data_IF_047513116819
#
_entry.id   IF_047513116819
#
_cell.length_a   1.000
_cell.length_b   1.000
_cell.length_c   1.000
_cell.angle_alpha   90.00
_cell.angle_beta   90.00
_cell.angle_gamma   90.00
#
_symmetry.space_group_name_H-M   'P 1'
#
loop_
_entity.id
_entity.type
_entity.pdbx_description
1 polymer ?
#
# COMPACT_ATOMS: atom_id res chain seq x y z
N UNK A 1 -22.79 8.65 2.86
CA UNK A 1 -22.74 7.31 2.72
C UNK A 1 -23.96 6.97 3.69
N UNK A 2 -24.45 5.66 3.22
CA UNK A 2 -25.39 4.75 3.46
C UNK A 2 -24.87 3.99 4.74
N UNK A 3 -23.75 3.31 4.05
CA UNK A 3 -22.63 2.42 5.51
C UNK A 3 -23.30 0.84 4.89
N UNK A 4 -23.41 0.92 4.11
CA UNK A 4 -23.86 -0.88 3.67
C UNK A 4 -22.21 -1.22 2.81
N UNK A 5 -21.76 -2.10 2.92
CA UNK A 5 -20.94 -2.96 1.84
C UNK A 5 -20.89 -4.38 1.84
N UNK A 6 -20.57 -4.01 0.45
CA UNK A 6 -20.83 -5.63 -0.66
C UNK A 6 -19.34 -5.84 -0.74
N UNK A 7 -18.88 -7.46 -0.84
CA UNK A 7 -17.78 -7.99 -0.89
C UNK A 7 -18.07 -8.45 -2.69
N UNK A 8 -17.61 -7.96 -3.49
CA UNK A 8 -17.60 -8.51 -4.97
C UNK A 8 -16.69 -9.64 -5.07
N UNK A 9 -15.65 -9.96 -4.19
CA UNK A 9 -14.26 -10.82 -4.78
C UNK A 9 -14.29 -11.05 -3.33
N UNK A 10 -13.35 -12.43 -2.80
CA UNK A 10 -12.78 -12.28 -1.81
C UNK A 10 -11.22 -12.16 -1.96
N UNK A 11 -10.49 -11.25 -0.93
CA UNK A 11 -9.89 -10.21 -0.28
C UNK A 11 -8.25 -11.22 -1.03
N UNK A 12 -8.61 -12.44 -0.89
CA UNK A 12 -7.80 -13.62 -1.70
C UNK A 12 -7.47 -13.72 -3.08
N UNK A 13 -8.60 -13.46 -3.76
CA UNK A 13 -8.47 -13.33 -5.18
C UNK A 13 -8.07 -12.03 -5.85
N UNK A 14 -7.80 -12.10 -6.94
CA UNK A 14 -7.32 -11.02 -7.61
C UNK A 14 -8.07 -10.06 -8.68
N UNK A 15 -8.12 -9.29 -8.30
CA UNK A 15 -9.56 -8.00 -8.77
C UNK A 15 -8.86 -7.67 -10.46
N UNK A 16 -8.50 -8.44 -11.06
CA UNK A 16 -7.65 -8.08 -12.29
C UNK A 16 -8.85 -7.01 -13.66
N UNK A 17 -8.56 -6.30 -13.96
CA UNK A 17 -8.60 -5.29 -14.70
C UNK A 17 -8.85 -4.11 -13.91
N UNK A 18 -9.04 -4.06 -12.47
CA UNK A 18 -9.36 -3.10 -11.71
C UNK A 18 -8.62 -1.99 -11.59
N UNK A 19 -7.38 -2.04 -11.68
CA UNK A 19 -6.27 -1.02 -11.72
C UNK A 19 -5.82 -1.18 -13.32
N UNK A 20 -6.30 -1.40 -14.05
CA UNK A 20 -5.97 -0.96 -15.80
C UNK A 20 -5.76 0.52 -16.19
N UNK A 21 -6.53 1.29 -15.79
CA UNK A 21 -6.79 2.65 -16.54
C UNK A 21 -5.82 2.87 -16.63
N UNK A 22 -4.85 3.20 -17.93
CA UNK A 22 -3.51 3.45 -18.05
C UNK A 22 -2.21 2.84 -18.21
N UNK A 23 -2.08 1.85 -17.94
CA UNK A 23 -0.74 1.29 -17.72
C UNK A 23 -1.10 -0.34 -17.49
N UNK A 24 -0.01 -1.05 -17.00
CA UNK A 24 0.01 -2.34 -16.35
C UNK A 24 -1.11 -2.19 -15.40
N UNK A 25 -1.91 -3.48 -15.19
CA UNK A 25 -2.44 -3.46 -14.43
C UNK A 25 -1.77 -3.85 -13.03
N UNK A 26 -2.12 -2.68 -11.81
CA UNK A 26 -1.36 -3.23 -10.51
C UNK A 26 -2.36 -3.92 -9.83
N UNK A 27 -3.24 -4.72 -10.38
CA UNK A 27 -4.46 -5.60 -9.33
C UNK A 27 -3.95 -6.82 -9.52
N UNK A 28 -3.03 -7.25 -10.73
CA UNK A 28 -2.57 -8.47 -10.97
C UNK A 28 -1.25 -8.56 -10.60
N UNK A 29 -0.49 -7.61 -10.77
CA UNK A 29 0.96 -7.68 -10.62
C UNK A 29 1.52 -6.58 -9.32
N UNK A 30 2.74 -6.97 -8.80
CA UNK A 30 3.40 -5.95 -8.18
C UNK A 30 3.13 -6.64 -6.39
N UNK A 31 2.68 -5.32 -5.35
CA UNK A 31 2.11 -5.66 -4.03
C UNK A 31 0.67 -5.70 -4.31
N UNK A 32 0.13 -7.30 -2.97
CA UNK A 32 -0.94 -7.56 -3.03
C UNK A 32 -1.71 -6.43 -2.58
N UNK A 33 -3.20 -5.91 -3.22
CA UNK A 33 -3.66 -5.27 -2.87
C UNK A 33 -5.18 -5.31 -2.42
N UNK A 34 -6.06 -4.81 -1.45
CA UNK A 34 -7.26 -4.74 -1.62
C UNK A 34 -7.67 -3.75 -2.23
N UNK A 35 -8.88 -3.67 -3.12
CA UNK A 35 -9.72 -2.48 -3.37
C UNK A 35 -10.81 -1.98 -2.81
N UNK A 36 -10.95 -0.70 -2.39
CA UNK A 36 -12.12 -0.75 -1.94
C UNK A 36 -12.79 0.54 -2.83
N UNK A 37 -13.83 0.31 -3.14
CA UNK A 37 -14.80 1.21 -4.23
C UNK A 37 -15.95 1.63 -3.32
N UNK A 38 -16.26 3.31 -3.19
CA UNK A 38 -16.80 4.05 -2.66
C UNK A 38 -17.53 4.63 -4.02
N UNK A 39 -19.36 4.05 -3.48
CA UNK A 39 -20.68 4.87 -4.27
C UNK A 39 -20.51 6.08 -4.19
N UNK A 40 -20.24 7.11 -4.87
CA UNK A 40 -20.18 8.61 -3.94
C UNK A 40 -20.07 9.38 -5.51
N UNK A 41 -19.96 10.77 -5.73
CA UNK A 41 -19.89 11.73 -6.46
C UNK A 41 -18.48 12.09 -6.42
N UNK A 42 -17.53 12.02 -7.60
CA UNK A 42 -15.93 12.27 -7.55
C UNK A 42 -16.12 13.87 -6.98
N UNK A 43 -17.15 14.83 -7.29
CA UNK A 43 -16.68 16.45 -7.15
C UNK A 43 -17.19 16.87 -5.76
N UNK A 44 -17.89 15.87 -4.93
CA UNK A 44 -18.14 15.57 -3.83
C UNK A 44 -17.78 14.56 -2.89
N UNK A 45 -15.81 14.74 -2.45
CA UNK A 45 -15.39 13.81 -1.96
C UNK A 45 -16.04 13.29 -0.34
N UNK A 46 -16.34 11.84 -0.90
CA UNK A 46 -17.49 11.07 0.40
C UNK A 46 -16.85 11.46 2.20
N UNK A 47 -15.52 11.84 2.43
CA UNK A 47 -15.29 12.00 3.53
C UNK A 47 -15.76 13.72 3.72
N UNK A 48 -16.48 14.36 3.20
CA UNK A 48 -17.32 15.55 3.51
C UNK A 48 -18.40 15.27 4.64
N UNK A 49 -19.37 13.69 4.03
CA UNK A 49 -20.01 12.94 5.01
C UNK A 49 -19.97 12.22 6.13
N UNK A 50 -20.81 11.74 6.51
CA UNK A 50 -20.50 10.49 7.32
C UNK A 50 -20.27 9.69 7.04
N UNK A 51 -19.02 8.79 7.55
CA UNK A 51 -18.19 7.64 7.29
C UNK A 51 -18.69 6.30 7.66
N UNK A 52 -20.27 6.34 7.93
CA UNK A 52 -20.63 5.59 8.58
C UNK A 52 -20.33 3.68 7.88
N UNK A 53 -20.08 2.64 9.02
CA UNK A 53 -19.67 1.50 8.65
C UNK A 53 -17.97 1.68 8.57
N UNK A 54 -17.14 2.08 8.35
CA UNK A 54 -15.86 2.68 8.06
C UNK A 54 -14.93 1.91 8.90
N UNK A 55 -15.52 2.16 10.22
CA UNK A 55 -14.04 1.76 11.40
C UNK A 55 -14.47 -0.06 11.38
N UNK A 56 -15.45 -0.54 10.83
CA UNK A 56 -15.66 -1.66 10.24
C UNK A 56 -14.28 -2.87 9.42
N UNK A 57 -14.98 -1.26 8.38
CA UNK A 57 -13.46 -1.75 7.15
C UNK A 57 -11.99 -1.69 7.55
N UNK A 58 -11.68 -0.61 8.46
CA UNK A 58 -10.05 0.13 9.16
C UNK A 58 -9.96 -1.39 9.70
N UNK A 59 -10.64 -1.71 11.16
CA UNK A 59 -10.64 -2.84 12.00
C UNK A 59 -10.20 -3.97 10.88
N UNK A 60 -10.93 -4.82 10.01
CA UNK A 60 -10.50 -5.75 9.09
C UNK A 60 -9.22 -5.45 8.44
N UNK A 61 -8.76 -4.42 7.35
CA UNK A 61 -7.88 -3.86 7.04
C UNK A 61 -6.53 -4.25 8.02
N UNK A 62 -6.95 -3.38 9.40
CA UNK A 62 -5.72 -3.97 10.13
C UNK A 62 -5.48 -5.47 10.61
N UNK A 63 -6.62 -6.03 10.75
CA UNK A 63 -6.47 -7.93 10.75
C UNK A 63 -5.18 -8.33 9.36
N UNK A 64 -5.37 -7.60 8.36
CA UNK A 64 -4.42 -8.04 7.13
C UNK A 64 -3.21 -7.28 7.32
N UNK A 65 -2.55 -6.22 8.82
CA UNK A 65 -1.57 -6.00 9.12
C UNK A 65 -1.65 -4.05 7.91
N UNK A 66 -2.54 -3.66 7.26
CA UNK A 66 -2.55 -2.41 6.12
C UNK A 66 -2.03 -1.40 7.34
N UNK A 67 -0.61 -1.04 6.45
CA UNK A 67 -0.56 -0.21 7.52
C UNK A 67 -1.52 1.38 6.93
N UNK A 68 -2.05 2.27 8.10
CA UNK A 68 -2.81 3.35 8.12
C UNK A 68 -1.95 4.41 8.33
N UNK A 69 -1.48 4.76 6.63
CA UNK A 69 -0.42 5.48 5.85
C UNK A 69 -1.41 6.06 4.92
N UNK A 70 -0.82 7.23 4.46
CA UNK A 70 -1.36 7.51 3.14
C UNK A 70 0.26 7.93 2.45
N UNK A 71 1.39 7.08 2.26
CA UNK A 71 2.45 7.56 1.53
C UNK A 71 2.76 8.66 0.51
N UNK A 72 1.49 8.69 -0.33
CA UNK A 72 1.59 9.90 -1.45
C UNK A 72 1.34 11.04 -1.22
N UNK A 73 0.66 11.13 0.52
CA UNK A 73 -0.36 12.38 0.62
C UNK A 73 -1.83 12.32 -0.03
N UNK A 74 -2.45 13.58 0.29
CA UNK A 74 -3.87 13.34 0.03
C UNK A 74 -4.01 13.22 -1.17
N UNK A 75 -4.96 12.44 -2.30
CA UNK A 75 -5.32 12.45 -3.44
C UNK A 75 -5.67 13.90 -3.71
N UNK A 76 -5.19 14.37 -5.03
CA UNK A 76 -5.74 15.80 -5.55
C UNK A 76 -7.12 15.91 -5.77
N UNK A 77 -7.58 17.35 -5.87
CA UNK A 77 -9.05 17.20 -6.08
C UNK A 77 -9.22 17.06 -7.83
N UNK A 78 -10.32 16.69 -8.25
CA UNK A 78 -10.93 16.60 -9.66
C UNK A 78 -11.07 18.05 -10.09
N UNK A 79 -10.39 18.40 -11.34
CA UNK A 79 -9.88 17.41 -12.87
C UNK A 79 -8.33 17.00 -12.16
N UNK A 80 -7.71 17.70 -11.19
CA UNK A 80 -5.80 17.77 -10.71
C UNK A 80 -5.76 16.55 -10.96
N UNK A 81 -6.94 15.77 -9.64
CA UNK A 81 -6.13 14.01 -10.08
C UNK A 81 -6.05 13.66 -10.98
N UNK A 82 -6.98 13.91 -12.42
CA UNK A 82 -6.37 13.48 -13.55
C UNK A 82 -4.80 13.29 -14.17
N UNK A 83 -4.66 14.38 -13.83
CA UNK A 83 -3.21 15.11 -13.86
C UNK A 83 -1.75 13.99 -12.80
N UNK A 84 -2.64 13.63 -11.93
CA UNK A 84 -1.38 13.46 -11.48
C UNK A 84 -0.91 11.62 -11.55
N UNK A 85 0.77 11.84 -11.17
CA UNK A 85 1.15 10.49 -11.64
C UNK A 85 1.25 9.64 -10.46
N UNK A 86 1.31 8.59 -10.27
CA UNK A 86 1.39 7.59 -8.76
C UNK A 86 3.28 7.96 -9.34
N UNK A 87 3.56 7.21 -8.21
CA UNK A 87 4.99 6.95 -8.13
C UNK A 87 5.31 5.77 -7.20
N UNK A 88 6.17 5.08 -8.49
CA UNK A 88 6.60 3.68 -8.05
C UNK A 88 7.11 3.35 -6.52
N UNK A 89 8.12 4.03 -5.88
CA UNK A 89 8.80 4.25 -4.43
C UNK A 89 7.85 4.42 -3.20
N UNK A 90 6.64 5.06 -3.54
CA UNK A 90 5.74 5.49 -2.86
C UNK A 90 4.27 3.98 -2.28
N UNK A 91 4.10 3.80 -4.14
CA UNK A 91 4.05 2.40 -4.03
C UNK A 91 4.03 1.36 -3.74
N UNK A 92 5.30 1.06 -3.57
CA UNK A 92 6.40 -0.07 -3.01
C UNK A 92 6.31 0.46 -1.54
N UNK A 93 5.71 1.23 -0.57
CA UNK A 93 5.83 1.26 0.72
C UNK A 93 4.62 0.45 1.07
N UNK A 94 3.55 0.34 0.53
CA UNK A 94 2.76 0.30 0.94
C UNK A 94 1.76 0.77 2.16
N UNK A 95 0.36 0.69 1.98
CA UNK A 95 -0.71 1.90 2.78
C UNK A 95 -1.83 2.11 1.73
N UNK A 96 -2.62 3.42 2.26
CA UNK A 96 -3.59 3.93 1.22
C UNK A 96 -3.42 4.73 0.07
N UNK A 97 -3.79 4.34 -0.68
CA UNK A 97 -3.65 5.16 -1.81
C UNK A 97 -4.90 5.24 -2.76
N UNK A 98 -5.15 6.96 -3.32
CA UNK A 98 -5.84 6.56 -4.64
C UNK A 98 -5.71 5.73 -5.80
N UNK A 99 -6.66 5.63 -6.77
CA UNK A 99 -6.94 5.33 -7.80
C UNK A 99 -5.84 6.18 -8.86
N UNK A 100 -6.12 7.19 -8.53
CA UNK A 100 -5.19 8.22 -9.28
C UNK A 100 -3.67 8.64 -8.74
N UNK A 101 -3.75 7.86 -7.08
CA UNK A 101 -2.21 7.73 -7.38
C UNK A 101 -1.70 6.43 -7.26
N UNK A 102 -1.91 5.42 -8.39
CA UNK A 102 -1.31 4.34 -8.56
C UNK A 102 -0.57 4.28 -9.72
N UNK A 103 0.77 3.81 -10.17
CA UNK A 103 2.10 4.35 -11.16
C UNK A 103 0.93 4.04 -11.98
N UNK A 104 1.17 4.90 -13.41
CA UNK A 104 0.96 4.88 -14.55
C UNK A 104 -1.00 4.72 -14.75
N UNK A 105 -1.53 5.39 -13.86
CA UNK A 105 -3.04 5.61 -13.49
C UNK A 105 -3.11 6.52 -14.75
N UNK A 106 -4.71 6.69 -14.55
CA UNK A 106 -5.22 7.44 -15.48
C UNK A 106 -6.59 7.89 -14.81
N UNK A 107 -6.87 7.18 -13.19
CA UNK A 107 -8.65 7.38 -13.12
C UNK A 107 -8.10 9.09 -12.40
N UNK A 108 -8.98 9.12 -11.93
CA UNK A 108 -9.53 10.22 -11.39
C UNK A 108 -9.69 10.17 -10.18
N UNK A 109 -10.54 9.16 -9.41
CA UNK A 109 -10.92 8.24 -8.10
C UNK A 109 -9.68 8.43 -7.40
N UNK A 110 -10.08 9.10 -5.58
CA UNK A 110 -11.29 9.40 -5.41
C UNK A 110 -11.71 10.59 -5.45
N UNK A 111 -10.67 11.33 -6.02
CA UNK A 111 -11.10 12.96 -5.59
C UNK A 111 -10.31 13.72 -4.43
N UNK A 112 -10.67 14.11 -3.93
CA UNK A 112 -10.26 15.46 -2.74
C UNK A 112 -10.26 14.88 -1.64
N UNK A 113 -10.58 13.64 -0.90
CA UNK A 113 -10.90 13.13 -0.06
C UNK A 113 -9.84 13.81 1.03
N UNK A 114 -10.68 13.22 2.60
CA UNK A 114 -9.54 13.81 3.33
C UNK A 114 -8.70 12.51 4.11
N UNK A 115 -7.63 12.00 3.76
CA UNK A 115 -6.93 10.74 4.12
C UNK A 115 -7.70 10.59 6.24
N UNK A 116 -6.94 11.90 6.80
CA UNK A 116 -6.58 11.77 8.19
C UNK A 116 -8.39 11.56 8.82
N UNK A 117 -9.62 11.72 8.02
CA UNK A 117 -11.14 11.47 8.37
C UNK A 117 -11.33 9.86 8.02
N UNK A 118 -10.50 9.54 7.11
CA UNK A 118 -10.48 7.88 7.25
C UNK A 118 -9.56 6.94 7.84
N UNK A 119 -8.28 7.49 8.29
CA UNK A 119 -7.27 6.94 8.67
C UNK A 119 -7.60 6.76 10.24
N UNK A 120 -7.99 7.81 11.21
CA UNK A 120 -8.38 8.45 11.96
C UNK A 120 -6.70 9.07 12.61
N UNK A 121 -6.59 9.64 13.50
CA UNK A 121 -5.45 10.02 14.47
C UNK A 121 -4.65 8.64 14.95
N UNK A 122 -4.21 7.93 13.80
CA UNK A 122 -3.43 6.72 14.30
C UNK A 122 -2.38 7.07 14.59
N UNK A 123 -1.60 7.25 15.77
CA UNK A 123 -0.88 7.16 16.29
C UNK A 123 -0.21 6.11 15.27
N UNK A 124 1.25 6.31 15.11
CA UNK A 124 1.72 5.04 14.31
C UNK A 124 2.02 3.65 15.16
N UNK A 125 1.64 2.70 15.48
CA UNK A 125 2.00 1.57 15.65
C UNK A 125 3.41 0.67 14.95
N UNK A 126 4.31 1.10 15.71
CA UNK A 126 5.51 0.98 15.35
C UNK A 126 5.58 -0.69 15.52
N UNK A 127 6.36 -1.03 14.25
CA UNK A 127 6.65 -2.55 14.14
C UNK A 127 6.98 -3.24 15.22
N UNK A 128 7.20 -3.82 16.07
CA UNK A 128 7.85 -4.40 16.98
C UNK A 128 9.35 -4.71 15.98
N UNK A 129 10.06 -4.34 16.37
CA UNK A 129 11.46 -4.34 15.68
C UNK A 129 11.91 -6.17 16.00
N UNK A 130 12.71 -6.47 15.00
CA UNK A 130 13.52 -8.12 15.61
C UNK A 130 13.74 -8.16 16.61
N UNK A 131 13.48 -8.62 17.82
CA UNK A 131 14.39 -8.94 19.00
C UNK A 131 15.77 -8.90 18.56
N UNK A 132 16.38 -7.56 19.09
CA UNK A 132 17.70 -7.07 18.99
C UNK A 132 18.40 -8.44 19.64
N UNK A 133 18.99 -9.47 18.98
CA UNK A 133 19.68 -10.57 19.07
C UNK A 133 21.14 -10.01 19.28
N UNK A 134 21.48 -10.30 20.61
CA UNK A 134 22.93 -10.16 21.00
C UNK A 134 24.21 -10.90 20.79
N UNK A 135 23.44 -11.23 19.05
CA UNK A 135 24.36 -12.00 18.65
C UNK A 135 25.75 -10.94 18.28
N UNK A 136 26.46 -11.54 18.59
CA UNK A 136 28.29 -10.93 18.67
C UNK A 136 28.73 -10.96 17.10
N UNK A 137 29.32 -9.67 16.72
CA UNK A 137 29.38 -9.51 15.49
C UNK A 137 30.14 -10.31 14.25
N UNK A 138 29.55 -10.97 13.12
CA UNK A 138 29.77 -11.84 12.70
C UNK A 138 31.30 -11.73 11.89
N UNK A 139 32.23 -12.79 11.87
CA UNK A 139 33.38 -12.49 11.57
C UNK A 139 33.58 -11.44 9.75
N UNK A 140 34.55 -10.09 10.08
CA UNK A 140 34.48 -9.81 8.87
C UNK A 140 35.39 -11.29 7.83
N UNK A 141 34.61 -11.17 6.59
CA UNK A 141 35.91 -11.97 5.84
C UNK A 141 36.25 -10.94 4.96
N UNK A 142 37.69 -10.82 5.58
CA UNK A 142 38.28 -9.69 4.62
C UNK A 142 38.80 -10.53 3.24
N UNK A 143 38.27 -9.99 1.81
CA UNK A 143 38.34 -9.95 1.09
C UNK A 143 40.05 -9.97 0.64
N UNK A 144 40.13 -10.97 0.28
CA UNK A 144 42.04 -11.41 0.32
C UNK A 144 42.34 -10.95 -1.11
N UNK A 145 42.65 -9.92 -1.58
CA UNK A 145 43.26 -9.54 -3.02
C UNK A 145 43.74 -10.40 -3.74
N UNK A 146 44.33 -11.60 -3.54
CA UNK A 146 44.90 -12.72 -3.99
C UNK A 146 43.91 -13.99 -4.60
N UNK A 147 43.37 -13.99 -5.85
CA UNK A 147 42.19 -14.74 -6.29
C UNK A 147 42.74 -16.50 -6.29
N UNK A 148 43.28 -16.79 -5.01
CA UNK A 148 43.58 -18.15 -5.28
C UNK A 148 42.55 -19.25 -3.78
N UNK A 149 41.77 -19.58 -4.68
CA UNK A 149 40.62 -20.47 -3.48
C UNK A 149 41.58 -21.91 -3.34
N UNK A 150 42.11 -21.92 -2.13
CA UNK A 150 42.66 -23.77 -1.63
C UNK A 150 41.28 -24.81 -2.45
N UNK A 151 41.36 -24.85 -2.52
CA UNK A 151 40.41 -26.52 -2.84
C UNK A 151 40.52 -27.20 -1.16
N UNK A 152 39.29 -27.59 -0.56
CA UNK A 152 39.32 -28.26 0.92
C UNK A 152 39.85 -29.46 0.25
N UNK A 153 40.79 -29.54 1.22
CA UNK A 153 41.61 -31.20 1.55
C UNK A 153 40.82 -31.98 2.64
N UNK A 154 40.11 -33.06 2.22
CA UNK A 154 39.20 -33.85 3.01
C UNK A 154 40.88 -34.54 3.76
N UNK A 155 40.77 -34.89 4.77
CA UNK A 155 41.55 -36.13 5.42
C UNK A 155 40.41 -36.47 6.51
N UNK A 156 41.09 -38.18 6.09
CA UNK A 156 39.83 -39.33 6.62
C UNK A 156 39.89 -39.78 8.07
#
# INVERSE_FOLDING_TARGET
>A
MTGETAQLLPATAAALGQLALGGVDRAGEGRVCVLIQVVGHALLPFTDGPLIGLDAILRWLDSWEVPRCWPAGPPATVPASYAQTGNERLWARGGHFGHSQVPESRAGGPGGIDPERILGSAAPRQRPGPPQSDAAPLPQVRHSRNGLRPHATAAP
#
